data_IF_186096627396
#
_entry.id   IF_186096627396
#
_cell.length_a   1.000
_cell.length_b   1.000
_cell.length_c   1.000
_cell.angle_alpha   90.00
_cell.angle_beta   90.00
_cell.angle_gamma   90.00
#
_symmetry.space_group_name_H-M   'P 1'
#
loop_
_entity.id
_entity.type
_entity.pdbx_description
1 polymer ?
#
# COMPACT_ATOMS: atom_id res chain seq x y z
N UNK A 1 -25.00 3.65 3.64
CA UNK A 1 -24.27 4.34 4.34
C UNK A 1 -22.76 2.99 5.37
N UNK A 2 -23.91 2.08 6.07
CA UNK A 2 -22.81 1.50 6.82
C UNK A 2 -22.28 0.41 6.04
N UNK A 3 -22.81 -0.39 4.82
CA UNK A 3 -22.39 -1.25 4.26
C UNK A 3 -21.04 -0.65 3.06
N UNK A 4 -21.42 0.48 2.75
CA UNK A 4 -20.24 0.97 2.32
C UNK A 4 -19.12 0.99 2.86
N UNK A 5 -19.14 1.94 3.99
CA UNK A 5 -18.17 1.51 5.18
C UNK A 5 -17.44 0.45 5.61
N UNK A 6 -18.40 -0.85 5.84
CA UNK A 6 -18.07 -2.22 5.71
C UNK A 6 -16.95 -2.64 4.82
N UNK A 7 -17.11 -2.32 3.48
CA UNK A 7 -16.52 -2.53 2.19
C UNK A 7 -15.11 -1.50 2.03
N UNK A 8 -15.40 -0.07 2.69
CA UNK A 8 -14.45 0.50 2.53
C UNK A 8 -13.25 -0.19 3.40
N UNK A 9 -13.32 -0.37 4.77
CA UNK A 9 -12.96 -0.96 5.41
C UNK A 9 -11.60 -2.08 5.37
N UNK A 10 -13.03 -3.19 4.65
CA UNK A 10 -12.36 -4.42 3.96
C UNK A 10 -10.92 -3.76 2.89
N UNK A 11 -11.11 -3.16 2.29
CA UNK A 11 -10.68 -2.93 0.91
C UNK A 11 -9.36 -1.66 1.37
N UNK A 12 -9.49 -1.35 2.73
CA UNK A 12 -8.55 -0.47 2.77
C UNK A 12 -7.48 -1.44 3.75
N UNK A 13 -8.49 -2.72 4.95
CA UNK A 13 -7.06 -3.61 5.56
C UNK A 13 -6.53 -4.18 4.38
N UNK A 14 -7.14 -4.64 3.34
CA UNK A 14 -6.54 -5.24 2.19
C UNK A 14 -5.59 -4.70 1.64
N UNK A 15 -5.80 -3.57 1.02
CA UNK A 15 -4.75 -2.89 0.57
C UNK A 15 -3.35 -2.80 1.53
N UNK A 16 -3.86 -2.46 2.53
CA UNK A 16 -2.55 -1.86 3.39
C UNK A 16 -1.59 -3.50 3.46
N UNK A 17 -2.26 -4.29 3.71
CA UNK A 17 -1.36 -5.83 3.30
C UNK A 17 -0.51 -6.08 2.99
N UNK A 18 -0.74 -5.31 1.56
CA UNK A 18 0.66 -5.15 0.28
C UNK A 18 1.56 -3.79 1.03
N UNK A 19 1.02 -3.01 1.33
CA UNK A 19 1.81 -2.06 1.73
C UNK A 19 2.72 -2.10 2.61
N UNK A 20 2.62 -2.93 3.25
CA UNK A 20 3.39 -3.11 4.70
C UNK A 20 4.39 -4.80 4.22
N UNK A 21 3.56 -5.21 3.79
CA UNK A 21 4.47 -6.82 3.59
C UNK A 21 5.57 -6.82 2.18
N UNK A 22 4.87 -6.06 0.99
CA UNK A 22 6.07 -5.93 -0.16
C UNK A 22 7.53 -5.57 -0.23
N UNK A 23 7.60 -4.44 0.53
CA UNK A 23 8.51 -4.22 0.37
C UNK A 23 9.73 -5.38 1.28
N UNK A 24 8.95 -5.65 2.63
CA UNK A 24 9.97 -6.89 2.99
C UNK A 24 10.19 -7.80 2.24
N UNK A 25 9.09 -8.24 1.74
CA UNK A 25 9.17 -9.33 0.40
C UNK A 25 10.29 -9.51 -0.11
N UNK A 26 10.41 -8.32 -0.73
CA UNK A 26 11.44 -7.91 -1.53
C UNK A 26 12.89 -8.19 -1.42
N UNK A 27 12.86 -8.37 0.01
CA UNK A 27 14.22 -8.71 0.82
C UNK A 27 14.14 -9.95 0.72
N UNK A 28 13.12 -10.59 1.22
CA UNK A 28 13.57 -12.08 1.23
C UNK A 28 13.53 -12.84 0.02
N UNK A 29 12.91 -12.55 -1.18
CA UNK A 29 12.44 -12.85 -2.72
C UNK A 29 13.75 -12.48 -3.20
N UNK A 30 15.23 -11.41 -2.97
CA UNK A 30 16.18 -11.17 -3.41
C UNK A 30 17.42 -12.39 -2.90
N UNK A 31 16.93 -12.75 -1.61
CA UNK A 31 17.53 -13.62 -1.06
C UNK A 31 17.51 -14.83 -1.59
N UNK A 32 16.12 -15.54 -2.19
CA UNK A 32 16.01 -16.31 -2.73
C UNK A 32 16.76 -16.70 -3.89
N UNK A 33 16.08 -15.73 -4.88
CA UNK A 33 16.96 -15.08 -6.30
C UNK A 33 18.66 -15.29 -5.86
N UNK A 34 19.02 -15.06 -4.78
CA UNK A 34 20.70 -15.10 -5.02
C UNK A 34 20.74 -16.81 -4.68
N UNK A 35 19.81 -17.85 -4.27
CA UNK A 35 20.22 -18.42 -4.50
C UNK A 35 19.55 -19.80 -5.13
N UNK A 36 18.81 -19.57 -5.57
CA UNK A 36 18.61 -20.02 -6.89
C UNK A 36 18.37 -19.86 -8.82
N UNK A 37 18.96 -18.51 -8.24
CA UNK A 37 19.36 -17.85 -9.93
C UNK A 37 18.30 -17.44 -10.67
N UNK A 38 16.78 -17.87 -10.49
CA UNK A 38 15.75 -18.13 -11.17
C UNK A 38 14.31 -17.11 -10.15
N UNK A 39 13.26 -17.49 -10.79
CA UNK A 39 12.10 -16.82 -10.52
C UNK A 39 11.44 -17.38 -9.32
N UNK A 40 11.78 -17.79 -7.97
CA UNK A 40 10.81 -18.27 -7.39
C UNK A 40 10.17 -18.17 -6.48
N UNK A 41 9.10 -18.98 -5.77
CA UNK A 41 7.49 -18.98 -5.12
C UNK A 41 7.74 -17.77 -4.00
N UNK A 42 8.32 -17.28 -3.53
CA UNK A 42 8.68 -16.03 -2.73
C UNK A 42 8.20 -14.90 -4.02
N UNK A 43 9.10 -14.90 -5.64
CA UNK A 43 8.72 -14.01 -6.18
C UNK A 43 7.35 -13.99 -6.51
N UNK A 44 6.82 -15.02 -7.31
CA UNK A 44 5.18 -15.26 -7.43
C UNK A 44 4.00 -14.90 -6.49
N UNK A 45 4.46 -15.25 -5.24
CA UNK A 45 3.85 -14.27 -3.97
C UNK A 45 3.78 -13.24 -3.93
N UNK A 46 5.19 -12.27 -4.26
CA UNK A 46 5.00 -10.86 -3.99
C UNK A 46 4.18 -10.11 -4.73
N UNK A 47 4.10 -10.77 -6.16
CA UNK A 47 3.65 -10.19 -7.49
C UNK A 47 1.92 -10.29 -7.03
N UNK A 48 1.59 -11.60 -6.45
CA UNK A 48 0.17 -12.40 -6.49
C UNK A 48 -0.57 -10.89 -5.62
N UNK A 49 0.42 -10.82 -4.28
CA UNK A 49 -0.10 -10.29 -3.10
C UNK A 49 -0.17 -8.66 -3.59
N UNK A 50 1.03 -8.02 -4.31
CA UNK A 50 0.56 -7.02 -4.74
C UNK A 50 -0.11 -6.54 -6.12
N UNK A 51 -0.68 -7.76 -6.79
CA UNK A 51 -1.49 -7.37 -7.72
C UNK A 51 -3.06 -7.11 -7.27
N UNK A 52 -3.36 -8.35 -5.94
CA UNK A 52 -4.36 -8.33 -5.63
C UNK A 52 -4.72 -7.41 -4.44
N UNK A 53 -4.01 -6.64 -3.97
CA UNK A 53 -4.28 -5.73 -2.95
C UNK A 53 -4.40 -4.48 -4.01
N UNK A 54 -3.69 -4.25 -5.13
CA UNK A 54 -4.20 -2.66 -5.63
C UNK A 54 -5.36 -2.87 -6.10
N UNK A 55 -5.50 -3.82 -6.29
CA UNK A 55 -7.37 -4.45 -6.49
C UNK A 55 -8.30 -3.47 -5.16
N UNK A 56 -7.33 -3.61 -4.47
CA UNK A 56 -8.18 -3.41 -3.15
C UNK A 56 -8.44 -2.03 -2.83
N UNK A 57 -7.05 -1.48 -3.40
CA UNK A 57 -6.49 -0.29 -3.49
C UNK A 57 -7.72 0.77 -4.05
N UNK A 58 -8.07 0.43 -5.38
CA UNK A 58 -8.81 0.95 -6.05
C UNK A 58 -10.45 0.66 -5.77
N UNK A 59 -10.79 -0.03 -4.88
CA UNK A 59 -11.98 -0.05 -4.76
C UNK A 59 -11.96 1.00 -3.01
N UNK A 60 -10.82 0.74 -2.73
CA UNK A 60 -10.93 1.54 -1.28
C UNK A 60 -10.90 3.07 -1.50
N UNK A 61 -10.45 3.68 -2.56
CA UNK A 61 -10.21 5.11 -3.19
C UNK A 61 -11.79 5.08 -3.50
N UNK A 62 -12.42 4.33 -4.37
CA UNK A 62 -13.89 5.13 -4.96
C UNK A 62 -15.03 5.08 -3.51
N UNK A 63 -14.67 3.83 -2.73
CA UNK A 63 -15.79 3.89 -1.41
C UNK A 63 -15.40 5.26 -0.81
N UNK A 64 -14.12 5.56 -0.95
CA UNK A 64 -13.55 6.69 0.10
C UNK A 64 -14.05 7.84 -0.47
N UNK A 65 -14.02 8.14 -1.82
CA UNK A 65 -14.57 8.91 -2.85
C UNK A 65 -16.20 9.37 -2.50
N UNK A 66 -16.98 8.07 -2.92
CA UNK A 66 -18.25 8.28 -2.50
C UNK A 66 -18.40 9.03 -0.87
N UNK A 67 -18.30 8.05 -0.28
CA UNK A 67 -18.37 8.53 1.39
C UNK A 67 -17.96 10.15 1.45
N UNK A 68 -17.06 10.88 0.80
CA UNK A 68 -16.72 11.83 0.95
C UNK A 68 -17.63 12.77 0.34
N UNK A 69 -18.22 12.48 -0.46
CA UNK A 69 -19.26 13.08 -1.42
C UNK A 69 -20.37 13.06 -0.67
N UNK A 70 -20.36 12.35 -0.01
CA UNK A 70 -22.21 12.32 1.13
C UNK A 70 -22.34 12.68 2.07
N UNK A 71 -20.74 12.95 2.55
CA UNK A 71 -20.58 14.65 3.76
C UNK A 71 -20.21 15.66 3.74
N UNK A 72 -20.54 15.84 2.62
CA UNK A 72 -20.03 17.80 1.90
C UNK A 72 -18.76 18.09 1.68
N UNK A 73 -17.47 16.64 2.05
CA UNK A 73 -16.11 17.57 2.12
C UNK A 73 -15.49 18.25 2.69
N UNK A 74 -15.54 18.01 3.91
CA UNK A 74 -15.23 18.57 4.94
C UNK A 74 -13.66 18.36 5.12
N UNK A 75 -13.09 19.68 5.93
CA UNK A 75 -11.82 19.74 5.53
C UNK A 75 -10.51 18.61 6.18
N UNK A 76 -11.11 18.27 7.15
CA UNK A 76 -10.60 16.92 7.12
C UNK A 76 -10.14 15.80 6.48
N UNK A 77 -11.26 15.67 5.30
CA UNK A 77 -11.39 14.99 3.92
C UNK A 77 -10.45 15.29 3.40
N UNK A 78 -10.05 16.51 2.56
CA UNK A 78 -9.09 17.13 2.15
C UNK A 78 -7.44 16.63 2.41
N UNK A 79 -7.99 16.94 4.26
CA UNK A 79 -6.23 16.59 4.45
C UNK A 79 -6.04 14.86 4.06
N UNK A 80 -7.07 14.08 4.71
CA UNK A 80 -7.33 12.86 4.75
C UNK A 80 -6.46 11.79 3.36
N UNK A 81 -7.26 12.71 2.39
CA UNK A 81 -7.14 12.37 0.88
C UNK A 81 -5.69 12.42 0.12
N UNK A 82 -5.61 13.88 0.34
CA UNK A 82 -3.59 14.15 0.60
C UNK A 82 -3.04 12.82 0.95
N UNK A 83 -3.11 12.79 2.62
CA UNK A 83 -2.14 11.83 2.76
C UNK A 83 -2.43 10.16 2.04
N UNK A 84 -3.68 9.89 1.62
CA UNK A 84 -4.09 8.87 0.78
C UNK A 84 -3.06 8.63 -0.80
N UNK A 85 -3.18 10.23 -1.29
CA UNK A 85 -2.85 10.32 -2.57
C UNK A 85 -1.01 9.95 -2.78
N UNK A 86 -0.32 10.19 -0.79
CA UNK A 86 1.26 10.27 -1.21
C UNK A 86 1.36 9.48 -0.68
N UNK A 87 0.28 8.23 0.12
CA UNK A 87 0.19 6.80 0.24
C UNK A 87 0.34 6.02 -1.11
N UNK A 88 -0.46 6.35 -1.76
CA UNK A 88 -0.71 5.59 -3.26
C UNK A 88 0.21 6.28 -4.15
N UNK A 89 0.85 7.23 -4.35
CA UNK A 89 2.56 7.45 -4.93
C UNK A 89 3.69 6.47 -4.39
N UNK A 90 3.24 5.96 -2.87
CA UNK A 90 4.37 5.45 -2.38
C UNK A 90 4.47 3.62 -3.06
N UNK A 91 2.92 3.45 -3.07
CA UNK A 91 2.37 2.34 -3.26
C UNK A 91 2.91 1.84 -5.07
N UNK A 92 2.79 2.71 -5.98
CA UNK A 92 3.07 2.82 -7.22
C UNK A 92 4.55 2.96 -7.25
N UNK A 93 5.60 3.31 -6.58
CA UNK A 93 6.93 2.93 -6.06
C UNK A 93 7.40 1.86 -6.28
N UNK A 94 6.38 1.19 -4.72
CA UNK A 94 6.57 -0.15 -4.70
C UNK A 94 6.37 -1.07 -5.82
N UNK A 95 5.13 -0.94 -6.76
CA UNK A 95 5.05 -1.66 -8.36
C UNK A 95 6.56 -1.41 -9.05
N UNK A 96 7.07 -0.37 -8.91
CA UNK A 96 8.10 0.01 -9.86
C UNK A 96 9.23 -1.15 -9.43
N UNK A 97 9.49 -1.16 -8.20
CA UNK A 97 10.39 -1.84 -7.15
C UNK A 97 10.29 -3.61 -7.41
N UNK A 98 8.93 -3.98 -7.45
CA UNK A 98 8.46 -5.32 -7.71
C UNK A 98 8.95 -5.72 -9.42
N UNK A 99 8.46 -4.96 -10.58
CA UNK A 99 8.70 -5.31 -11.91
C UNK A 99 10.69 -4.93 -12.21
N UNK A 100 11.07 -4.35 -11.61
CA UNK A 100 12.50 -4.45 -11.47
C UNK A 100 13.23 -5.74 -10.87
N UNK A 101 12.36 -6.03 -9.77
CA UNK A 101 12.66 -7.69 -9.14
C UNK A 101 12.32 -8.54 -9.95
N UNK A 102 11.47 -8.70 -10.87
CA UNK A 102 10.87 -9.10 -11.96
C UNK A 102 11.83 -9.66 -12.82
N UNK A 103 12.76 -9.07 -13.03
CA UNK A 103 13.82 -9.21 -14.15
C UNK A 103 15.32 -9.62 -13.33
N UNK A 104 15.09 -9.68 -12.28
CA UNK A 104 16.42 -9.76 -11.66
C UNK A 104 17.02 -9.03 -10.74
N UNK A 105 16.64 -7.93 -10.88
CA UNK A 105 16.90 -6.23 -10.89
C UNK A 105 16.68 -6.35 -9.05
N UNK A 106 17.94 -6.31 -8.23
CA UNK A 106 17.94 -5.59 -7.16
C UNK A 106 19.06 -4.47 -6.43
N UNK A 107 18.37 -3.79 -6.70
CA UNK A 107 19.44 -2.45 -6.65
C UNK A 107 19.29 -1.58 -5.12
N UNK A 108 18.37 -2.16 -4.56
CA UNK A 108 17.90 -1.30 -3.47
C UNK A 108 18.25 -2.28 -2.27
N UNK A 109 19.05 -1.55 -1.39
CA UNK A 109 19.51 -1.88 0.28
C UNK A 109 18.32 -2.68 1.16
N UNK A 110 18.90 -3.36 1.54
CA UNK A 110 18.00 -4.22 2.86
C UNK A 110 17.84 -2.77 3.83
N UNK A 111 18.34 -2.07 4.41
CA UNK A 111 17.92 -1.08 5.15
C UNK A 111 17.40 0.32 4.61
N UNK A 112 17.86 0.34 2.92
CA UNK A 112 16.32 1.18 2.39
C UNK A 112 14.97 0.73 2.39
N UNK A 113 14.65 -0.71 2.14
CA UNK A 113 13.39 -1.03 1.73
C UNK A 113 12.67 -1.74 3.39
N UNK A 114 13.73 -1.04 4.74
CA UNK A 114 12.72 -1.54 5.77
C UNK A 114 12.58 0.14 5.91
N UNK A 115 13.59 1.22 5.99
CA UNK A 115 13.12 2.48 6.23
C UNK A 115 11.77 2.75 5.70
N UNK A 116 12.23 2.59 3.96
CA UNK A 116 10.57 2.44 2.57
C UNK A 116 9.79 2.33 3.23
N UNK A 117 9.51 0.49 3.64
CA UNK A 117 8.40 0.33 4.79
C UNK A 117 7.75 0.90 6.17
N UNK A 118 8.77 1.80 6.55
CA UNK A 118 8.74 2.37 8.47
C UNK A 118 8.05 3.85 7.72
N UNK A 119 8.46 4.71 6.70
CA UNK A 119 7.42 5.70 5.89
C UNK A 119 5.80 5.27 5.74
N UNK A 120 5.60 4.21 5.04
CA UNK A 120 4.12 3.72 4.75
C UNK A 120 3.31 4.06 6.62
N UNK A 121 4.19 3.31 7.62
CA UNK A 121 3.52 2.90 8.81
C UNK A 121 3.06 4.34 9.40
N UNK A 122 4.14 5.40 9.14
CA UNK A 122 4.48 6.87 9.69
C UNK A 122 2.42 7.54 8.55
N UNK A 123 2.66 6.85 7.29
CA UNK A 123 1.71 7.39 6.70
C UNK A 123 0.33 6.99 7.04
N UNK A 124 0.26 6.01 7.14
CA UNK A 124 -1.09 4.91 7.77
C UNK A 124 -1.24 5.51 9.10
N UNK A 125 -0.20 5.76 10.15
CA UNK A 125 -1.04 6.68 11.52
C UNK A 125 -1.59 8.10 11.36
N UNK A 126 -0.69 8.86 10.44
CA UNK A 126 -1.46 10.23 9.95
C UNK A 126 -2.79 9.92 9.44
N UNK A 127 -2.87 9.16 8.57
CA UNK A 127 -4.35 8.85 7.72
C UNK A 127 -5.27 8.54 9.12
N UNK A 128 -5.44 7.72 10.09
CA UNK A 128 -5.46 7.36 11.17
C UNK A 128 -6.18 8.12 11.93
N UNK A 129 -5.16 8.83 12.18
CA UNK A 129 -5.59 10.14 13.41
C UNK A 129 -6.54 11.21 12.38
N UNK A 130 -6.48 11.43 10.83
CA UNK A 130 -7.43 12.21 10.22
C UNK A 130 -8.64 11.99 10.38
N UNK A 131 -8.95 10.64 10.26
CA UNK A 131 -10.07 10.37 9.78
C UNK A 131 -10.69 9.68 11.91
N UNK A 132 -10.09 9.73 12.65
CA UNK A 132 -10.68 9.66 13.74
C UNK A 132 -10.43 10.50 14.97
N UNK A 133 -9.74 11.40 14.38
CA UNK A 133 -9.81 13.20 15.31
C UNK A 133 -10.56 13.91 14.70
N UNK A 134 -10.42 13.71 13.15
CA UNK A 134 -11.50 14.62 12.61
C UNK A 134 -10.82 16.28 12.36
N UNK A 135 -10.00 16.72 12.45
CA UNK A 135 -9.37 17.85 12.97
C UNK A 135 -10.09 18.98 11.86
N UNK A 136 -10.34 19.70 12.11
CA UNK A 136 -11.27 21.01 11.75
C UNK A 136 -12.39 20.29 10.64
#
# INVERSE_FOLDING_TARGET
>A
MEWVKIIHLLCVMGWMTSIFAVPRALIYWKREWEKIGEFGPLGDLTIRLYRFSAGLGVFALATGLWMAFDIGWPAWVHLKLTLVVALAGHYVWTGVLVMRARKGVFRESDLFLRIFNEISVVAAIAILWAVVAKPF
#
